data_IF_383611798794
#
_entry.id   IF_383611798794
#
_cell.length_a   1.000
_cell.length_b   1.000
_cell.length_c   1.000
_cell.angle_alpha   90.00
_cell.angle_beta   90.00
_cell.angle_gamma   90.00
#
_symmetry.space_group_name_H-M   'P 1'
#
loop_
_entity.id
_entity.type
_entity.pdbx_description
1 polymer ?
#
# COMPACT_ATOMS: atom_id res chain seq x y z
N UNK A 1 -14.73 -35.99 9.71
CA UNK A 1 -14.57 -36.39 10.73
C UNK A 1 -13.41 -35.16 11.90
N UNK A 2 -14.32 -35.15 13.00
CA UNK A 2 -13.09 -34.01 13.79
C UNK A 2 -12.37 -34.76 14.90
N UNK A 3 -11.40 -33.97 15.38
CA UNK A 3 -10.55 -35.08 16.87
C UNK A 3 -10.66 -35.28 17.77
N UNK A 4 -12.49 -34.91 18.36
CA UNK A 4 -13.03 -36.02 18.65
C UNK A 4 -12.78 -37.71 19.00
N UNK A 5 -13.60 -37.73 17.72
CA UNK A 5 -13.87 -38.94 16.94
C UNK A 5 -12.95 -39.63 16.81
N UNK A 6 -11.82 -38.65 16.58
CA UNK A 6 -10.22 -39.91 16.46
C UNK A 6 -9.98 -40.16 17.39
N UNK A 7 -10.03 -39.46 18.70
CA UNK A 7 -9.55 -39.50 19.85
C UNK A 7 -10.67 -40.51 20.86
N UNK A 8 -11.53 -40.73 20.56
CA UNK A 8 -12.48 -41.49 20.74
C UNK A 8 -11.85 -43.18 20.18
N UNK A 9 -11.74 -42.94 18.67
CA UNK A 9 -11.52 -44.39 18.30
C UNK A 9 -9.95 -44.83 18.01
N UNK A 10 -9.17 -43.52 18.36
CA UNK A 10 -7.99 -44.63 19.02
C UNK A 10 -8.11 -44.82 20.80
N UNK A 11 -9.07 -44.52 21.55
CA UNK A 11 -9.21 -44.64 22.72
C UNK A 11 -8.35 -43.94 23.83
N UNK A 12 -8.10 -42.57 23.12
CA UNK A 12 -7.28 -42.11 23.78
C UNK A 12 -7.49 -40.34 24.10
N UNK A 13 -7.06 -39.77 24.95
CA UNK A 13 -7.46 -37.71 24.67
C UNK A 13 -7.36 -37.26 23.74
N UNK A 14 -8.28 -36.43 24.15
CA UNK A 14 -8.23 -35.32 22.73
C UNK A 14 -6.86 -34.63 22.85
N UNK A 15 -6.67 -34.80 23.61
CA UNK A 15 -4.96 -33.94 24.14
C UNK A 15 -3.98 -35.03 22.97
N UNK A 16 -3.98 -36.27 23.67
CA UNK A 16 -2.77 -37.41 23.09
C UNK A 16 -2.94 -36.96 21.60
N UNK A 17 -4.23 -36.99 21.06
CA UNK A 17 -4.27 -36.62 19.55
C UNK A 17 -3.81 -35.52 19.23
N UNK A 18 -3.96 -34.42 19.97
CA UNK A 18 -3.07 -33.23 19.48
C UNK A 18 -1.54 -33.04 19.42
N UNK A 19 -1.19 -34.15 20.41
CA UNK A 19 0.48 -33.81 20.67
C UNK A 19 0.90 -34.84 19.53
N UNK A 20 0.45 -35.91 19.06
CA UNK A 20 0.45 -36.69 17.59
C UNK A 20 0.51 -35.31 16.67
N UNK A 21 -0.56 -35.17 16.55
CA UNK A 21 -0.64 -33.97 14.84
C UNK A 21 0.28 -32.99 14.86
N UNK A 22 0.53 -31.85 16.26
CA UNK A 22 1.51 -31.57 16.46
C UNK A 22 3.00 -31.52 16.73
N UNK A 23 3.46 -33.09 16.27
CA UNK A 23 4.64 -33.64 16.88
C UNK A 23 4.83 -33.55 18.02
N UNK A 24 4.39 -33.33 18.92
CA UNK A 24 4.85 -33.01 20.31
C UNK A 24 5.01 -34.45 21.09
N UNK A 25 5.85 -35.85 20.42
CA UNK A 25 5.67 -37.05 20.78
C UNK A 25 5.92 -37.32 22.05
N UNK A 26 7.16 -36.78 22.82
CA UNK A 26 7.82 -36.87 23.96
C UNK A 26 6.77 -37.70 25.12
N UNK A 27 5.69 -37.47 24.57
CA UNK A 27 4.61 -38.54 26.05
C UNK A 27 3.77 -39.54 25.39
N UNK A 28 3.64 -39.99 24.49
CA UNK A 28 2.98 -40.77 23.29
C UNK A 28 4.25 -41.82 23.16
N UNK A 29 3.30 -43.02 23.43
CA UNK A 29 4.27 -43.94 22.81
C UNK A 29 3.95 -44.35 21.25
N UNK A 30 4.98 -45.14 20.43
CA UNK A 30 4.87 -45.47 19.14
C UNK A 30 3.41 -45.97 18.78
N UNK A 31 3.07 -47.65 19.45
CA UNK A 31 1.95 -47.68 19.24
C UNK A 31 0.72 -46.72 19.29
N UNK A 32 0.66 -45.69 20.12
CA UNK A 32 -0.18 -45.18 20.47
C UNK A 32 -0.27 -43.94 19.08
N UNK A 33 0.91 -43.72 18.81
CA UNK A 33 1.34 -42.84 17.68
C UNK A 33 0.85 -43.24 16.18
N UNK A 34 1.51 -43.93 15.67
CA UNK A 34 0.77 -45.08 14.37
C UNK A 34 -0.40 -45.26 14.46
N UNK A 35 -1.14 -45.64 15.85
CA UNK A 35 -2.47 -45.67 15.73
C UNK A 35 -3.42 -44.40 15.08
N UNK A 36 -3.06 -43.36 15.94
CA UNK A 36 -3.23 -41.98 15.74
C UNK A 36 -3.42 -41.86 14.27
N UNK A 37 -2.05 -41.94 13.64
CA UNK A 37 -1.92 -41.88 12.11
C UNK A 37 -2.26 -42.88 11.39
N UNK A 38 -2.66 -43.72 11.49
CA UNK A 38 -3.61 -44.53 10.46
C UNK A 38 -4.81 -44.40 10.46
N UNK A 39 -5.65 -44.01 11.59
CA UNK A 39 -6.90 -43.34 11.86
C UNK A 39 -7.53 -41.96 11.10
N UNK A 40 -6.01 -41.11 10.88
CA UNK A 40 -5.93 -39.79 10.31
C UNK A 40 -5.78 -40.14 8.60
N UNK A 41 -4.50 -40.88 8.68
CA UNK A 41 -4.65 -41.22 7.00
C UNK A 41 -5.78 -41.85 6.35
N UNK A 42 -6.87 -42.80 7.23
CA UNK A 42 -7.92 -43.55 6.61
C UNK A 42 -8.94 -42.62 6.39
N UNK A 43 -9.20 -41.72 7.19
CA UNK A 43 -10.08 -40.84 7.08
C UNK A 43 -10.36 -39.45 6.75
N UNK A 44 -8.58 -38.96 5.86
CA UNK A 44 -8.40 -37.98 5.36
C UNK A 44 -8.73 -36.93 6.05
N UNK A 45 -8.84 -37.12 7.66
CA UNK A 45 -8.65 -35.89 8.44
C UNK A 45 -7.39 -35.07 8.55
N UNK A 46 -8.12 -33.50 8.38
CA UNK A 46 -6.95 -32.25 8.23
C UNK A 46 -7.37 -31.36 9.33
N UNK A 47 -6.49 -31.45 10.35
CA UNK A 47 -6.55 -30.24 11.22
C UNK A 47 -6.68 -29.25 10.43
N UNK A 48 -7.89 -28.85 11.46
CA UNK A 48 -8.24 -27.55 11.53
C UNK A 48 -7.18 -26.49 11.60
N UNK A 49 -7.36 -24.93 10.97
CA UNK A 49 -6.44 -23.70 11.21
C UNK A 49 -6.78 -23.27 12.20
N UNK A 50 -8.40 -23.08 12.54
CA UNK A 50 -8.82 -22.14 13.40
C UNK A 50 -9.08 -23.30 14.69
N UNK A 51 -9.60 -24.78 14.85
CA UNK A 51 -9.08 -25.76 15.93
C UNK A 51 -7.53 -25.35 16.52
N UNK A 52 -6.41 -25.07 15.71
CA UNK A 52 -4.82 -24.89 15.74
C UNK A 52 -4.72 -23.22 16.62
N UNK A 53 -5.49 -22.45 16.20
CA UNK A 53 -5.40 -21.24 16.76
C UNK A 53 -5.83 -20.97 17.94
N UNK A 54 -6.73 -21.73 18.43
CA UNK A 54 -7.79 -21.84 19.96
C UNK A 54 -6.93 -22.21 20.95
N UNK A 55 -5.97 -23.12 20.11
CA UNK A 55 -5.18 -23.79 21.54
C UNK A 55 -3.89 -23.51 21.40
N UNK A 56 -3.26 -22.11 20.79
CA UNK A 56 -2.41 -21.51 20.47
C UNK A 56 -2.18 -20.24 21.26
N UNK A 57 -3.69 -19.70 20.96
CA UNK A 57 -3.93 -18.61 20.59
C UNK A 57 -3.08 -17.49 19.79
N UNK A 58 -3.49 -18.07 18.66
CA UNK A 58 -2.68 -17.38 17.30
C UNK A 58 -3.30 -17.48 16.52
N UNK A 59 -4.10 -17.00 15.60
CA UNK A 59 -5.35 -17.20 14.68
C UNK A 59 -4.49 -17.06 13.21
N UNK A 60 -2.95 -16.83 12.94
CA UNK A 60 -2.42 -16.59 11.66
C UNK A 60 -3.08 -16.24 10.64
N UNK A 61 -3.52 -14.98 11.41
CA UNK A 61 -4.12 -14.16 10.32
C UNK A 61 -3.38 -12.59 10.34
N UNK A 62 -2.88 -12.00 9.57
CA UNK A 62 -2.92 -10.62 9.33
C UNK A 62 -3.94 -9.66 8.64
N UNK A 63 -4.27 -8.81 9.14
CA UNK A 63 -5.37 -7.92 8.45
C UNK A 63 -4.98 -6.51 8.25
N UNK A 64 -5.59 -6.28 6.90
CA UNK A 64 -5.01 -5.16 5.95
C UNK A 64 -5.97 -4.47 5.86
N UNK A 65 -6.55 -2.93 6.20
CA UNK A 65 -7.53 -2.04 5.47
C UNK A 65 -7.35 -1.42 5.16
N UNK A 66 -7.82 -0.86 4.11
CA UNK A 66 -7.63 0.22 3.77
C UNK A 66 -8.79 1.31 3.37
N UNK A 67 -8.79 2.56 4.22
CA UNK A 67 -9.93 2.99 4.16
C UNK A 67 -10.74 4.08 2.88
N UNK A 68 -11.37 5.01 2.81
CA UNK A 68 -11.85 5.90 2.30
C UNK A 68 -12.39 5.37 1.26
N UNK A 69 -12.54 4.03 0.22
CA UNK A 69 -12.96 3.63 -0.68
C UNK A 69 -14.33 3.47 -0.45
N UNK A 70 -15.15 4.25 -1.69
CA UNK A 70 -16.67 4.73 -1.81
C UNK A 70 -16.97 2.64 -1.70
N UNK A 71 -18.12 2.38 -1.38
CA UNK A 71 -18.92 0.70 -2.30
C UNK A 71 -18.89 0.53 -3.51
N UNK A 72 -18.82 1.61 -4.57
CA UNK A 72 -18.59 1.58 -5.51
C UNK A 72 -17.47 1.48 -7.04
N UNK A 73 -16.32 1.60 -5.66
CA UNK A 73 -14.67 1.80 -6.17
C UNK A 73 -14.18 1.05 -6.10
N UNK A 74 -13.67 0.65 -7.35
CA UNK A 74 -12.78 -0.67 -7.11
C UNK A 74 -11.16 -0.47 -6.91
N UNK A 75 -11.45 -0.59 -5.95
CA UNK A 75 -9.72 -0.79 -5.24
C UNK A 75 -7.85 -0.74 -5.87
N UNK A 76 -8.54 -2.26 -6.88
CA UNK A 76 -7.46 -3.03 -7.70
C UNK A 76 -7.41 -1.58 -9.33
N UNK A 77 -8.72 -1.20 -9.68
CA UNK A 77 -8.26 0.08 -10.52
C UNK A 77 -7.45 0.96 -10.27
N UNK A 78 -6.81 1.18 -9.40
CA UNK A 78 -5.17 1.48 -8.96
C UNK A 78 -3.94 0.87 -8.70
N UNK A 79 -3.41 0.45 -9.90
CA UNK A 79 -1.96 -0.92 -9.73
C UNK A 79 -1.39 -0.52 -8.46
N UNK A 80 -1.07 0.60 -7.97
CA UNK A 80 -0.16 1.21 -6.67
C UNK A 80 -0.43 0.02 -5.47
N UNK A 81 -2.20 -0.02 -5.86
CA UNK A 81 -2.43 -0.85 -4.78
C UNK A 81 -2.15 -2.43 -4.57
N UNK A 82 -2.13 -2.63 -5.47
CA UNK A 82 -2.13 -3.93 -6.49
C UNK A 82 -0.43 -4.62 -5.61
N UNK A 83 0.52 -3.62 -6.14
CA UNK A 83 1.93 -3.75 -5.49
C UNK A 83 1.84 -4.07 -4.56
N UNK A 84 1.47 -2.76 -3.89
CA UNK A 84 2.01 -2.83 -1.95
C UNK A 84 1.63 -4.17 -1.68
N UNK A 85 0.44 -4.73 -1.91
CA UNK A 85 -0.04 -5.53 -1.20
C UNK A 85 0.19 -7.26 -1.88
N UNK A 86 0.71 -7.19 -2.69
CA UNK A 86 1.62 -8.80 -3.59
C UNK A 86 2.61 -8.27 -3.14
N UNK A 87 3.33 -7.48 -2.63
CA UNK A 87 4.71 -7.18 -1.51
C UNK A 87 4.18 -7.38 -0.04
N UNK A 88 3.33 -6.99 0.40
CA UNK A 88 2.89 -7.60 1.97
C UNK A 88 2.56 -8.98 1.93
N UNK A 89 1.63 -9.49 1.13
CA UNK A 89 1.45 -10.78 1.00
C UNK A 89 2.65 -11.91 0.94
N UNK A 90 3.53 -11.76 0.38
CA UNK A 90 4.75 -12.46 0.16
C UNK A 90 5.70 -12.53 1.69
N UNK A 91 5.77 -11.48 2.37
CA UNK A 91 6.15 -11.72 3.75
C UNK A 91 5.07 -12.11 4.80
N UNK A 92 4.26 -11.75 4.60
CA UNK A 92 3.27 -12.26 5.51
C UNK A 92 3.39 -14.13 5.46
N UNK A 93 3.26 -14.36 4.12
CA UNK A 93 3.06 -16.43 3.59
C UNK A 93 4.47 -16.54 4.08
N UNK A 94 5.50 -15.63 4.01
CA UNK A 94 6.81 -15.92 3.84
C UNK A 94 7.07 -16.52 5.75
N UNK A 95 6.77 -15.77 6.48
CA UNK A 95 6.08 -15.81 7.84
C UNK A 95 4.92 -16.70 8.64
N UNK A 96 4.49 -17.60 7.47
CA UNK A 96 3.56 -18.52 7.55
C UNK A 96 2.04 -17.84 8.57
N UNK A 97 1.69 -16.72 7.82
CA UNK A 97 0.91 -16.29 8.10
C UNK A 97 -0.38 -15.85 6.78
N UNK A 98 -1.80 -15.73 6.66
CA UNK A 98 -2.75 -15.09 5.94
C UNK A 98 -3.34 -13.57 6.35
N UNK A 99 -3.53 -13.42 4.96
CA UNK A 99 -3.49 -11.57 4.59
C UNK A 99 -5.09 -11.85 4.22
N UNK A 100 -6.00 -11.09 5.43
CA UNK A 100 -7.29 -10.94 5.52
C UNK A 100 -7.30 -9.10 4.73
N UNK A 101 -7.94 -8.79 4.03
CA UNK A 101 -7.96 -7.57 3.48
C UNK A 101 -9.24 -7.63 3.57
N UNK A 102 -9.45 -5.74 3.72
CA UNK A 102 -11.25 -5.07 3.40
C UNK A 102 -10.86 -3.66 3.47
N UNK A 103 -11.70 -3.21 2.56
CA UNK A 103 -11.72 -2.01 2.01
C UNK A 103 -13.01 -1.25 2.89
N UNK A 104 -12.53 -0.09 3.40
CA UNK A 104 -14.15 0.42 4.66
C UNK A 104 -14.26 1.77 3.65
N UNK A 105 -15.43 2.63 3.49
CA UNK A 105 -16.29 3.42 3.27
C UNK A 105 -15.44 4.69 4.28
N UNK A 106 -15.83 4.39 5.36
CA UNK A 106 -15.33 5.46 6.50
C UNK A 106 -14.57 4.66 7.28
N UNK A 107 -13.40 5.16 7.94
CA UNK A 107 -12.57 5.34 9.20
C UNK A 107 -13.13 4.77 10.33
N UNK A 108 -14.52 5.03 10.67
CA UNK A 108 -15.16 4.63 12.12
C UNK A 108 -15.27 3.22 11.88
N UNK A 109 -15.50 2.48 10.86
CA UNK A 109 -15.94 0.90 10.98
C UNK A 109 -13.96 0.05 11.19
N UNK A 110 -12.88 0.80 11.07
CA UNK A 110 -11.98 0.08 11.61
C UNK A 110 -11.37 -0.47 12.61
N UNK A 111 -12.22 0.08 14.07
CA UNK A 111 -11.99 -0.45 15.00
C UNK A 111 -12.96 -1.45 15.88
N UNK A 112 -14.52 -1.00 15.24
CA UNK A 112 -14.80 -1.98 15.05
C UNK A 112 -14.98 -3.58 14.57
N UNK A 113 -14.46 -3.43 13.26
CA UNK A 113 -13.97 -4.57 12.26
C UNK A 113 -12.23 -4.93 13.02
N UNK A 114 -11.72 -4.66 13.23
CA UNK A 114 -10.51 -4.77 13.89
C UNK A 114 -10.42 -5.69 15.12
N UNK A 115 -11.48 -5.64 15.97
CA UNK A 115 -12.18 -5.95 17.19
C UNK A 115 -13.00 -7.17 17.05
N UNK A 116 -13.25 -7.35 16.12
CA UNK A 116 -14.62 -8.40 15.63
C UNK A 116 -13.32 -9.61 14.63
N UNK A 117 -12.37 -9.32 14.00
CA UNK A 117 -11.49 -9.90 13.82
C UNK A 117 -10.54 -10.60 14.43
N UNK A 118 -10.35 -11.91 15.00
CA UNK A 118 -9.20 -12.62 15.70
C UNK A 118 -8.00 -12.72 14.50
N UNK A 119 -7.52 -11.25 14.40
CA UNK A 119 -5.68 -11.35 13.91
C UNK A 119 -5.05 -10.97 15.20
N UNK A 120 -3.89 -11.44 14.42
CA UNK A 120 -2.52 -11.47 15.17
C UNK A 120 -1.82 -9.92 15.63
N UNK A 121 -2.26 -9.44 13.92
CA UNK A 121 -1.70 -7.96 14.31
C UNK A 121 -2.10 -7.24 12.48
N UNK A 122 -1.99 -6.16 12.07
CA UNK A 122 -2.75 -5.65 11.17
C UNK A 122 -2.15 -3.98 10.59
N UNK A 123 -2.06 -4.19 9.47
CA UNK A 123 -1.74 -2.91 8.38
C UNK A 123 -2.95 -2.39 8.48
N UNK A 124 -2.76 -1.31 8.54
CA UNK A 124 -3.18 0.46 7.74
C UNK A 124 -2.70 1.02 7.19
N UNK A 125 -3.26 1.11 5.81
CA UNK A 125 -2.97 2.05 4.68
C UNK A 125 -3.63 3.21 4.17
N UNK A 126 -2.69 4.63 4.69
CA UNK A 126 -3.12 5.89 4.45
C UNK A 126 -4.22 6.38 5.83
N UNK A 127 -3.92 6.10 6.56
CA UNK A 127 -5.06 6.60 7.70
C UNK A 127 -4.32 8.12 8.05
N UNK A 128 -6.06 8.68 8.15
CA UNK A 128 -5.60 10.03 8.31
C UNK A 128 -5.04 10.29 10.14
N UNK A 129 -4.36 11.41 10.45
CA UNK A 129 -3.72 11.57 11.82
C UNK A 129 -5.20 11.75 12.86
N UNK A 130 -6.08 12.54 12.55
CA UNK A 130 -6.81 12.55 13.75
C UNK A 130 -7.45 10.88 13.99
N UNK A 131 -7.49 10.06 13.16
CA UNK A 131 -8.25 8.71 14.14
C UNK A 131 -7.43 8.05 14.24
N UNK A 132 -5.66 8.53 14.17
CA UNK A 132 -4.78 7.36 15.06
C UNK A 132 -5.02 7.33 16.45
N UNK A 133 -5.34 8.59 16.88
CA UNK A 133 -5.54 8.29 19.03
C UNK A 133 -6.45 7.39 19.20
N UNK A 134 -7.52 7.55 17.98
CA UNK A 134 -8.58 6.66 18.79
C UNK A 134 -8.32 5.00 17.85
N UNK A 135 -7.64 4.55 17.32
CA UNK A 135 -7.33 3.19 16.90
C UNK A 135 -6.20 3.18 17.89
N UNK A 136 -5.68 3.31 18.21
CA UNK A 136 -4.68 3.44 19.13
C UNK A 136 -5.08 3.05 20.50
N UNK A 137 -6.35 3.86 20.79
CA UNK A 137 -6.75 3.67 22.22
C UNK A 137 -7.81 2.36 22.81
N UNK A 138 -7.86 1.31 21.27
CA UNK A 138 -9.36 0.54 21.28
C UNK A 138 -9.00 -0.59 20.57
N UNK A 139 -7.64 -0.30 20.20
CA UNK A 139 -7.19 -1.64 19.75
C UNK A 139 -5.92 -2.03 19.96
N UNK A 140 -5.81 -3.34 20.40
CA UNK A 140 -4.69 -3.84 21.33
C UNK A 140 -3.66 -4.86 20.89
N UNK A 141 -4.00 -5.38 19.50
CA UNK A 141 -2.84 -5.56 18.74
C UNK A 141 -1.98 -5.06 18.07
N UNK A 142 -0.73 -5.76 17.55
CA UNK A 142 0.27 -4.88 17.24
C UNK A 142 -0.50 -3.99 15.05
N UNK A 143 -0.11 -2.98 15.40
CA UNK A 143 -0.56 -2.57 13.82
C UNK A 143 1.03 -1.31 13.70
N UNK A 144 0.86 -1.65 12.33
CA UNK A 144 1.71 -0.55 11.40
C UNK A 144 1.16 0.32 10.33
N UNK A 145 1.04 1.26 10.39
CA UNK A 145 0.59 2.27 9.47
C UNK A 145 1.61 2.60 8.30
N UNK A 146 0.97 2.71 7.03
CA UNK A 146 1.47 2.83 5.92
C UNK A 146 1.13 4.08 5.52
N UNK A 147 1.75 4.96 5.20
CA UNK A 147 2.31 6.07 4.59
C UNK A 147 0.75 7.34 5.46
N UNK A 148 1.35 7.28 6.80
CA UNK A 148 0.57 7.81 7.48
C UNK A 148 1.34 8.77 8.02
N UNK A 149 0.88 10.50 7.76
CA UNK A 149 1.06 11.34 8.66
C UNK A 149 0.85 12.04 9.89
N UNK A 150 1.26 11.27 10.92
CA UNK A 150 0.76 11.81 12.59
C UNK A 150 2.07 12.07 13.21
N UNK A 151 2.36 12.94 12.48
CA UNK A 151 3.38 13.70 14.01
C UNK A 151 3.24 13.57 15.15
N UNK A 152 4.18 13.44 15.97
CA UNK A 152 3.67 13.55 17.64
C UNK A 152 2.71 12.23 18.15
N UNK A 153 2.14 11.39 17.46
CA UNK A 153 2.09 9.88 17.45
C UNK A 153 3.37 9.12 17.74
N UNK A 154 3.03 8.11 18.61
CA UNK A 154 3.73 7.04 19.35
C UNK A 154 3.80 6.03 18.23
N UNK A 155 3.42 5.78 17.10
CA UNK A 155 2.95 4.75 16.14
C UNK A 155 4.44 3.89 15.67
N UNK A 156 4.29 2.65 15.09
CA UNK A 156 5.11 2.44 13.59
C UNK A 156 4.63 3.06 12.18
N UNK A 157 4.71 3.85 11.67
CA UNK A 157 4.99 3.94 10.51
C UNK A 157 5.91 3.83 9.68
N UNK A 158 5.48 3.20 7.94
CA UNK A 158 6.53 3.20 6.99
C UNK A 158 5.76 3.87 5.92
N UNK A 159 6.64 5.02 5.09
CA UNK A 159 6.34 5.66 4.40
C UNK A 159 7.39 6.17 3.04
N UNK A 160 7.84 7.22 2.44
CA UNK A 160 8.22 7.66 1.34
C UNK A 160 8.37 8.94 2.21
N UNK A 161 9.46 9.41 1.18
CA UNK A 161 9.77 11.24 1.32
C UNK A 161 8.64 12.07 0.59
N UNK A 162 7.65 11.86 0.77
CA UNK A 162 6.52 12.36 -0.55
C UNK A 162 6.82 14.09 -0.76
N UNK A 163 7.36 15.15 0.93
CA UNK A 163 7.56 16.10 0.28
C UNK A 163 8.87 16.03 -1.18
N UNK A 164 9.82 15.31 -0.53
CA UNK A 164 10.67 15.11 -1.34
C UNK A 164 10.15 14.50 -3.13
N UNK A 165 9.89 13.90 -3.01
CA UNK A 165 9.56 13.47 -4.19
C UNK A 165 8.34 14.98 -5.05
N UNK A 166 7.92 15.25 -4.47
CA UNK A 166 7.18 16.56 -4.89
C UNK A 166 7.80 17.33 -5.75
N UNK A 167 9.25 17.99 -4.63
CA UNK A 167 10.40 18.70 -4.80
C UNK A 167 10.78 18.12 -6.06
N UNK A 168 11.43 16.78 -6.40
CA UNK A 168 12.33 16.48 -6.90
C UNK A 168 11.80 16.41 -8.72
N UNK A 169 10.04 16.04 -8.59
CA UNK A 169 9.37 16.16 -9.71
C UNK A 169 9.59 17.71 -10.35
N UNK A 170 9.15 18.76 -9.29
CA UNK A 170 9.17 19.94 -10.04
C UNK A 170 10.89 20.43 -10.77
N UNK A 171 11.80 20.28 -9.31
CA UNK A 171 13.00 20.36 -9.87
C UNK A 171 13.55 19.97 -11.39
N UNK A 172 13.51 18.63 -11.54
CA UNK A 172 13.67 17.51 -12.41
C UNK A 172 13.01 18.78 -13.96
N UNK A 173 11.63 18.32 -13.97
CA UNK A 173 11.07 19.34 -15.14
C UNK A 173 12.04 21.12 -15.59
N UNK A 174 11.90 21.73 -14.35
CA UNK A 174 12.73 22.98 -14.22
C UNK A 174 14.03 22.76 -14.96
N UNK A 175 14.65 21.50 -14.26
CA UNK A 175 15.76 21.42 -14.54
C UNK A 175 16.09 20.86 -16.41
N UNK A 176 15.09 20.92 -17.26
CA UNK A 176 15.08 20.62 -18.37
C UNK A 176 14.34 21.89 -19.02
N UNK A 177 14.34 23.06 -18.75
CA UNK A 177 13.80 24.37 -19.05
C UNK A 177 12.15 24.14 -19.01
N UNK A 178 11.94 24.05 -18.07
CA UNK A 178 9.96 23.90 -18.13
C UNK A 178 9.54 24.67 -17.08
N UNK A 179 9.35 26.05 -17.36
CA UNK A 179 9.16 27.07 -16.93
C UNK A 179 7.30 27.20 -16.47
N UNK A 180 6.42 26.31 -17.65
CA UNK A 180 5.35 26.49 -17.41
C UNK A 180 4.57 25.05 -17.76
N UNK A 181 4.38 24.76 -16.28
CA UNK A 181 3.89 23.66 -15.48
C UNK A 181 2.50 23.23 -14.83
N UNK A 182 1.70 22.24 -15.58
CA UNK A 182 1.03 21.95 -14.80
C UNK A 182 0.92 20.70 -13.79
N UNK A 183 0.11 21.36 -12.51
CA UNK A 183 -0.15 20.06 -11.82
C UNK A 183 -1.71 19.30 -11.53
N UNK A 184 -1.33 18.02 -11.81
CA UNK A 184 -2.10 17.09 -11.63
C UNK A 184 -2.17 16.22 -10.37
N UNK A 185 -3.44 16.35 -9.17
CA UNK A 185 -3.40 15.63 -8.17
C UNK A 185 -4.61 15.55 -8.04
N UNK A 186 -4.88 14.87 -6.99
CA UNK A 186 -5.90 14.74 -6.14
C UNK A 186 -6.33 15.68 -4.96
N UNK A 187 -7.42 15.92 -4.49
CA UNK A 187 -7.72 17.27 -3.04
C UNK A 187 -6.54 17.52 -2.53
N UNK A 188 -5.75 18.68 -2.22
CA UNK A 188 -4.86 18.67 -1.19
C UNK A 188 -5.23 19.55 -0.14
N UNK A 189 -6.58 19.18 0.13
CA UNK A 189 -6.99 20.30 1.78
C UNK A 189 -6.53 19.29 2.79
N UNK A 190 -6.70 18.03 2.84
CA UNK A 190 -6.18 17.02 4.03
C UNK A 190 -4.88 16.75 3.83
N UNK A 191 -4.48 16.89 5.68
CA UNK A 191 -2.88 16.39 5.94
C UNK A 191 -2.87 14.87 5.09
N UNK A 192 -1.43 14.77 4.42
CA UNK A 192 -1.18 13.40 4.44
C UNK A 192 -0.53 13.35 3.40
N UNK A 193 -0.24 11.90 2.30
CA UNK A 193 1.01 11.87 1.11
C UNK A 193 0.92 12.98 0.28
N UNK A 194 -0.39 13.34 -0.30
CA UNK A 194 -0.89 14.27 -1.13
C UNK A 194 -0.16 15.86 -1.25
N UNK A 195 -0.57 16.35 -0.03
CA UNK A 195 -0.57 17.44 0.82
C UNK A 195 0.91 17.72 0.66
N UNK A 196 1.84 16.85 1.06
CA UNK A 196 3.29 16.91 1.23
C UNK A 196 4.05 16.88 -0.04
N UNK A 197 3.52 16.01 -0.93
CA UNK A 197 3.92 16.45 -2.53
C UNK A 197 3.72 17.67 -3.06
N UNK A 198 2.30 17.85 -2.75
CA UNK A 198 2.30 19.43 -3.31
C UNK A 198 3.12 20.37 -2.81
N UNK A 199 3.56 20.19 -0.97
CA UNK A 199 4.06 21.50 -1.01
C UNK A 199 5.20 21.07 -1.25
N UNK A 200 6.19 20.22 -1.72
CA UNK A 200 7.35 19.93 -2.43
C UNK A 200 7.94 20.41 -3.57
N UNK A 201 6.19 20.53 -4.23
CA UNK A 201 6.27 20.71 -5.51
C UNK A 201 6.32 22.38 -5.88
N UNK A 202 5.83 22.66 -4.74
CA UNK A 202 5.33 24.48 -4.91
C UNK A 202 6.43 25.07 -4.67
N UNK A 203 7.53 24.30 -3.65
CA UNK A 203 8.69 25.30 -2.62
C UNK A 203 9.69 24.65 -4.07
N UNK A 204 9.82 24.05 -4.66
CA UNK A 204 10.87 23.89 -5.40
C UNK A 204 10.23 24.69 -6.44
N UNK A 205 9.23 24.93 -6.98
CA UNK A 205 8.74 26.06 -8.04
C UNK A 205 9.19 27.63 -7.95
N UNK A 206 9.07 27.71 -6.59
CA UNK A 206 9.09 29.14 -5.65
C UNK A 206 10.63 29.50 -5.85
N UNK A 207 11.72 28.55 -5.09
CA UNK A 207 12.80 28.43 -5.25
C UNK A 207 13.37 28.83 -6.27
N UNK A 208 12.93 28.14 -7.81
CA UNK A 208 13.37 28.27 -8.87
C UNK A 208 12.80 30.02 -9.42
N UNK A 209 12.20 30.60 -9.05
CA UNK A 209 11.31 31.66 -9.66
C UNK A 209 10.28 31.24 -10.65
N UNK A 210 9.92 30.16 -10.55
CA UNK A 210 8.85 29.57 -11.38
C UNK A 210 7.25 29.92 -11.31
N UNK A 211 6.09 30.70 -12.23
CA UNK A 211 5.45 31.20 -11.43
C UNK A 211 3.87 29.92 -11.49
N UNK A 212 3.84 29.29 -10.59
CA UNK A 212 3.18 28.14 -10.28
C UNK A 212 2.00 29.21 -9.00
N UNK A 213 0.91 28.62 -9.61
CA UNK A 213 -0.20 29.55 -8.86
C UNK A 213 -1.18 28.68 -9.44
N UNK A 214 -2.77 28.71 -7.96
CA UNK A 214 -3.64 28.05 -7.81
C UNK A 214 -4.37 27.39 -9.57
N UNK A 215 -4.46 28.04 -10.35
CA UNK A 215 -4.98 28.00 -11.67
C UNK A 215 -3.98 26.92 -12.15
N UNK A 216 -3.08 26.65 -12.45
CA UNK A 216 -1.72 25.75 -12.80
C UNK A 216 -2.48 24.39 -12.07
N UNK A 217 -3.20 23.74 -11.27
CA UNK A 217 -3.46 23.21 -10.73
C UNK A 217 -4.61 22.46 -10.98
N UNK A 218 -4.63 21.17 -11.41
CA UNK A 218 -6.14 20.55 -12.20
C UNK A 218 -6.90 19.21 -11.04
N UNK A 219 -7.51 19.46 -10.28
CA UNK A 219 -7.78 18.62 -9.33
C UNK A 219 -8.37 17.02 -9.86
N UNK A 220 -8.10 16.01 -9.48
CA UNK A 220 -8.95 14.99 -10.30
C UNK A 220 -8.94 13.70 -9.01
N UNK A 221 -9.55 12.44 -9.55
CA UNK A 221 -9.61 11.50 -8.88
C UNK A 221 -8.12 10.63 -9.48
N UNK A 222 -7.81 9.57 -8.19
CA UNK A 222 -6.72 8.88 -8.98
C UNK A 222 -6.94 7.35 -9.62
N UNK A 223 -7.49 8.08 -11.05
CA UNK A 223 -8.03 7.00 -11.92
C UNK A 223 -7.04 7.13 -12.74
N UNK A 224 -6.89 5.98 -14.06
CA UNK A 224 -6.49 6.17 -15.60
C UNK A 224 -7.66 7.00 -16.43
N UNK A 225 -9.06 7.16 -16.26
CA UNK A 225 -9.91 7.67 -16.55
C UNK A 225 -10.30 9.44 -16.10
N UNK A 226 -9.99 9.48 -14.99
CA UNK A 226 -9.99 10.90 -14.84
C UNK A 226 -8.45 11.81 -15.50
N UNK A 227 -7.32 11.03 -15.29
CA UNK A 227 -6.16 11.51 -16.07
C UNK A 227 -6.62 11.68 -17.29
N UNK A 228 -7.18 10.44 -17.89
CA UNK A 228 -7.72 10.86 -19.34
C UNK A 228 -8.38 12.23 -19.85
N UNK A 229 -9.39 12.56 -19.20
CA UNK A 229 -10.65 14.09 -19.40
C UNK A 229 -9.38 15.19 -19.39
N UNK A 230 -8.53 15.30 -17.75
CA UNK A 230 -7.83 16.30 -17.67
C UNK A 230 -6.60 16.80 -18.62
N UNK A 231 -6.37 15.27 -19.13
CA UNK A 231 -5.50 15.94 -20.40
C UNK A 231 -5.96 16.57 -21.65
N UNK A 232 -6.87 15.89 -21.46
CA UNK A 232 -7.84 16.59 -22.80
C UNK A 232 -8.38 18.10 -22.13
N UNK A 233 -8.83 18.29 -21.10
CA UNK A 233 -9.16 19.43 -20.60
C UNK A 233 -7.80 20.44 -20.54
N UNK A 234 -6.41 20.14 -20.22
CA UNK A 234 -5.51 20.70 -20.52
C UNK A 234 -4.99 21.17 -21.83
N UNK A 235 -5.21 20.10 -22.86
CA UNK A 235 -4.86 20.56 -24.30
C UNK A 235 -6.18 21.33 -24.91
N UNK A 236 -7.33 21.74 -24.31
CA UNK A 236 -8.37 22.26 -25.22
C UNK A 236 -8.42 23.42 -24.01
N UNK A 237 -7.75 23.98 -23.18
CA UNK A 237 -7.83 24.97 -22.01
C UNK A 237 -7.48 26.23 -22.33
N UNK A 238 -6.19 26.13 -23.69
CA UNK A 238 -5.25 27.04 -24.16
C UNK A 238 -4.28 27.79 -23.01
N UNK A 239 -3.93 26.91 -21.86
CA UNK A 239 -3.05 27.19 -21.45
C UNK A 239 -1.55 26.91 -22.21
N UNK A 240 -0.74 27.87 -21.93
CA UNK A 240 0.89 27.41 -22.73
C UNK A 240 1.72 27.00 -21.87
N UNK A 241 1.13 26.24 -21.12
CA UNK A 241 2.33 24.77 -20.51
C UNK A 241 3.07 23.78 -21.62
N UNK A 242 4.16 23.41 -20.69
CA UNK A 242 5.26 22.86 -21.68
C UNK A 242 5.68 21.82 -20.68
N UNK A 243 5.02 21.07 -19.81
CA UNK A 243 5.16 20.37 -18.94
C UNK A 243 3.74 19.78 -18.15
N UNK A 244 3.75 19.04 -17.41
CA UNK A 244 2.77 18.43 -16.84
C UNK A 244 3.26 17.37 -15.92
N UNK A 245 3.29 17.70 -14.31
CA UNK A 245 3.98 16.45 -13.49
C UNK A 245 2.34 16.55 -12.57
N UNK A 246 2.24 14.87 -12.89
CA UNK A 246 1.38 13.92 -12.39
C UNK A 246 1.39 13.16 -10.50
N UNK A 247 0.74 13.55 -9.27
CA UNK A 247 1.14 12.88 -8.50
C UNK A 247 0.81 11.19 -8.00
N UNK A 248 0.38 10.77 -9.31
CA UNK A 248 0.66 9.11 -9.16
C UNK A 248 0.70 8.88 -11.27
N UNK A 249 1.52 7.75 -11.12
CA UNK A 249 1.67 7.11 -12.45
C UNK A 249 0.23 6.63 -13.25
N UNK A 250 -0.91 6.32 -12.78
CA UNK A 250 -1.90 6.13 -13.01
C UNK A 250 -2.75 6.94 -13.89
N UNK A 251 -2.59 7.92 -13.36
CA UNK A 251 -3.32 9.63 -13.72
C UNK A 251 -2.17 10.14 -15.00
N UNK A 252 -1.07 9.90 -14.44
CA UNK A 252 -0.05 10.29 -15.81
C UNK A 252 -0.67 9.59 -16.96
N UNK A 253 -0.74 8.13 -16.84
CA UNK A 253 -0.71 7.35 -18.07
C UNK A 253 -2.39 7.88 -18.92
N UNK A 254 -3.33 8.15 -17.78
CA UNK A 254 -4.33 8.32 -18.29
C UNK A 254 -4.61 10.20 -19.35
N UNK A 255 -3.21 11.14 -18.59
CA UNK A 255 -2.88 12.47 -18.74
C UNK A 255 -2.33 12.22 -20.68
N UNK A 256 -1.47 11.29 -20.68
CA UNK A 256 -0.59 11.17 -21.59
C UNK A 256 -1.46 10.62 -22.68
N UNK A 257 -2.52 9.93 -22.39
CA UNK A 257 -4.28 9.65 -23.78
C UNK A 257 -4.28 10.51 -24.25
N UNK A 258 -4.98 11.36 -22.53
CA UNK A 258 -5.97 12.76 -23.35
C UNK A 258 -5.41 13.37 -24.04
N UNK A 259 -4.40 13.74 -23.94
CA UNK A 259 -3.18 14.69 -25.07
C UNK A 259 -3.01 13.93 -26.28
N UNK A 260 -2.83 12.55 -26.56
CA UNK A 260 -2.89 12.24 -27.73
C UNK A 260 -4.39 11.67 -28.44
N UNK A 261 -5.24 11.89 -27.59
CA UNK A 261 -6.85 11.96 -28.69
C UNK A 261 -6.74 12.88 -28.57
N UNK A 262 -6.39 14.38 -28.49
CA UNK A 262 -6.22 15.60 -28.92
C UNK A 262 -5.07 16.13 -29.62
N UNK A 263 -4.40 15.38 -30.26
CA UNK A 263 -3.71 15.32 -31.21
C UNK A 263 -2.16 16.19 -30.65
N UNK A 264 -2.05 16.37 -29.08
CA UNK A 264 -0.69 15.87 -28.99
C UNK A 264 0.10 15.24 -28.50
N UNK A 265 1.86 15.46 -28.97
CA UNK A 265 2.93 14.45 -28.52
C UNK A 265 3.37 14.49 -27.65
N UNK A 266 3.46 13.25 -26.47
CA UNK A 266 4.12 13.60 -25.52
C UNK A 266 5.70 12.67 -26.19
N UNK A 267 6.74 13.16 -26.23
CA UNK A 267 7.13 15.02 -25.01
C UNK A 267 7.22 15.85 -26.09
N UNK A 268 6.97 15.81 -27.27
CA UNK A 268 7.40 17.05 -28.35
C UNK A 268 6.76 18.08 -28.13
N UNK A 269 5.32 17.77 -28.37
CA UNK A 269 4.22 18.92 -27.61
C UNK A 269 4.13 19.13 -26.32
N UNK A 270 4.11 18.51 -25.17
CA UNK A 270 3.88 18.65 -23.52
C UNK A 270 4.85 17.28 -23.11
N UNK A 271 5.68 17.66 -22.23
CA UNK A 271 6.33 16.76 -21.16
C UNK A 271 5.13 16.33 -20.05
N UNK A 272 5.60 14.97 -19.58
CA UNK A 272 4.77 14.04 -18.40
C UNK A 272 5.78 13.94 -17.80
N UNK A 273 5.32 13.74 -16.48
CA UNK A 273 5.94 13.03 -15.49
C UNK A 273 5.01 12.86 -14.37
N UNK A 274 4.92 11.48 -14.07
CA UNK A 274 4.45 10.58 -13.19
C UNK A 274 5.31 10.55 -11.40
N UNK A 275 4.43 9.67 -10.69
CA UNK A 275 4.65 8.93 -9.35
C UNK A 275 4.60 8.04 -9.26
N UNK A 276 5.03 7.02 -8.55
CA UNK A 276 5.32 5.91 -8.01
C UNK A 276 6.13 4.93 -9.07
N UNK A 277 6.68 4.82 -9.96
CA UNK A 277 7.53 4.06 -10.74
C UNK A 277 7.35 2.96 -11.12
N UNK A 278 5.34 3.28 -11.14
CA UNK A 278 4.62 1.14 -11.86
C UNK A 278 5.44 0.45 -12.74
N UNK A 279 5.48 -0.87 -12.73
CA UNK A 279 6.09 -1.15 -14.13
C UNK A 279 5.54 -1.13 -15.50
N UNK A 280 4.40 -0.57 -15.19
CA UNK A 280 3.87 0.24 -16.73
C UNK A 280 4.67 1.79 -16.96
N UNK A 281 5.00 1.77 -16.34
CA UNK A 281 6.05 3.01 -16.84
C UNK A 281 6.54 2.31 -18.14
N UNK A 282 7.72 1.58 -18.02
CA UNK A 282 8.28 0.61 -19.08
C UNK A 282 6.92 -0.11 -20.38
N UNK A 283 6.03 -0.22 -19.90
CA UNK A 283 5.32 -0.63 -21.53
C UNK A 283 4.48 0.19 -22.21
N UNK A 284 4.36 1.52 -21.49
CA UNK A 284 3.46 3.01 -22.11
C UNK A 284 4.56 3.42 -23.90
N UNK A 285 3.93 4.51 -24.18
CA UNK A 285 4.58 4.26 -25.22
C UNK A 285 4.54 6.31 -25.86
N UNK A 286 5.08 6.96 -25.04
CA UNK A 286 6.35 7.29 -25.26
C UNK A 286 6.79 6.60 -23.61
N UNK A 287 7.99 5.88 -22.85
CA UNK A 287 8.03 5.13 -21.61
C UNK A 287 7.96 6.79 -20.33
N UNK A 288 7.24 6.19 -19.58
CA UNK A 288 6.96 7.24 -18.70
C UNK A 288 8.21 7.80 -17.68
N UNK A 289 8.56 8.52 -17.55
CA UNK A 289 9.16 9.47 -16.55
C UNK A 289 8.84 9.27 -15.15
N UNK A 290 8.63 9.33 -13.85
CA UNK A 290 8.25 8.44 -12.91
C UNK A 290 9.64 9.23 -11.58
N UNK A 291 8.61 9.71 -10.89
CA UNK A 291 9.22 9.49 -9.37
C UNK A 291 8.87 8.20 -8.43
N UNK A 292 10.35 7.73 -8.46
CA UNK A 292 10.75 5.89 -8.29
C UNK A 292 10.35 6.02 -6.43
N UNK A 293 9.10 5.01 -6.24
CA UNK A 293 9.18 4.53 -4.58
C UNK A 293 9.24 2.65 -4.67
N UNK A 294 10.24 2.16 -3.61
CA UNK A 294 10.06 0.68 -3.66
C UNK A 294 8.94 0.01 -2.76
N UNK A 295 7.89 -0.46 -3.61
CA UNK A 295 7.24 -1.26 -2.59
C UNK A 295 7.73 -2.72 -1.56
N UNK A 296 9.02 -2.90 -1.99
CA UNK A 296 9.75 -4.13 -1.44
C UNK A 296 10.33 -3.65 -0.32
N UNK A 297 11.03 -2.39 -0.29
CA UNK A 297 11.27 -2.46 1.07
C UNK A 297 10.04 -1.60 1.61
N UNK A 298 9.00 -0.93 1.06
CA UNK A 298 8.42 -0.45 2.07
C UNK A 298 7.52 -2.07 2.63
N UNK A 299 7.14 -2.88 2.03
CA UNK A 299 6.67 -4.22 2.96
C UNK A 299 7.54 -5.12 3.58
N UNK A 300 9.24 -5.23 3.35
CA UNK A 300 9.69 -5.50 4.37
C UNK A 300 9.88 -4.77 5.42
N UNK A 301 10.27 -3.38 5.14
CA UNK A 301 10.08 -2.47 6.83
C UNK A 301 8.96 -2.62 7.66
N UNK A 302 7.78 -2.60 6.77
CA UNK A 302 6.87 -3.12 7.77
C UNK A 302 6.46 -4.31 8.20
N UNK A 303 6.68 -5.15 7.64
CA UNK A 303 6.47 -6.66 7.75
C UNK A 303 7.03 -6.91 9.09
N UNK A 304 8.83 -6.30 9.47
CA UNK A 304 9.29 -6.49 9.94
C UNK A 304 9.24 -6.19 11.45
N UNK A 305 9.01 -5.01 11.21
CA UNK A 305 8.09 -3.98 12.59
C UNK A 305 6.87 -4.96 13.06
N UNK A 306 5.91 -5.45 12.25
CA UNK A 306 4.89 -6.45 12.49
C UNK A 306 5.00 -7.39 13.22
N UNK A 307 5.96 -8.43 12.73
CA UNK A 307 6.30 -9.52 13.26
C UNK A 307 6.92 -9.74 14.11
N UNK A 308 8.06 -8.68 14.59
CA UNK A 308 8.77 -8.45 15.89
C UNK A 308 7.89 -8.10 16.84
N UNK A 309 6.86 -7.23 16.80
CA UNK A 309 5.59 -6.69 17.79
C UNK A 309 4.91 -8.08 18.38
N UNK A 310 4.86 -8.88 16.87
CA UNK A 310 3.87 -10.01 17.29
C UNK A 310 4.78 -10.93 18.43
N UNK A 311 5.94 -11.29 17.79
CA UNK A 311 6.72 -12.31 18.57
C UNK A 311 7.39 -11.57 20.13
N UNK A 312 7.77 -10.26 20.24
CA UNK A 312 8.31 -10.25 21.49
C UNK A 312 7.01 -9.08 22.32
N UNK A 313 5.63 -9.69 21.60
CA UNK A 313 4.56 -9.01 22.84
C UNK A 313 4.95 -7.48 23.14
N UNK A 314 5.52 -6.68 22.24
CA UNK A 314 5.63 -5.17 22.78
C UNK A 314 5.69 -4.74 21.73
N UNK A 315 5.22 -3.04 22.18
CA UNK A 315 4.85 -1.93 21.16
C UNK A 315 6.16 -1.60 20.65
N UNK A 316 6.68 -0.84 19.72
CA UNK A 316 7.33 -0.22 18.89
C UNK A 316 6.94 0.90 18.05
N UNK A 317 7.94 2.07 18.54
CA UNK A 317 8.00 3.21 17.81
C UNK A 317 8.44 3.72 16.77
N UNK A 318 8.36 3.87 15.27
CA UNK A 318 9.29 4.33 14.44
C UNK A 318 8.57 4.73 13.26
N UNK A 319 9.10 5.60 12.58
CA UNK A 319 8.65 6.52 11.63
C UNK A 319 9.96 6.34 10.47
N UNK A 320 9.93 5.44 9.19
CA UNK A 320 10.80 5.14 8.52
C UNK A 320 10.61 5.58 7.27
N UNK A 321 10.96 6.57 6.34
CA UNK A 321 10.84 6.44 5.38
C UNK A 321 11.77 6.57 4.36
N UNK A 322 11.10 6.13 3.16
CA UNK A 322 12.12 5.69 1.81
C UNK A 322 12.71 6.68 1.33
N UNK A 323 13.81 7.22 1.03
CA UNK A 323 14.25 8.08 -0.04
C UNK A 323 14.13 7.41 -1.59
N UNK A 324 13.75 8.08 -2.21
CA UNK A 324 13.06 8.37 -3.50
C UNK A 324 14.19 9.20 -4.28
N UNK A 325 13.88 8.72 -5.85
CA UNK A 325 14.48 9.43 -6.82
C UNK A 325 13.92 9.40 -8.31
N UNK A 326 14.28 9.98 -9.04
CA UNK A 326 13.78 10.00 -10.34
C UNK A 326 13.92 8.91 -11.24
N UNK A 327 13.52 8.44 -11.77
CA UNK A 327 13.65 7.47 -13.20
C UNK A 327 13.49 8.04 -14.50
N UNK A 328 14.40 8.66 -15.21
CA UNK A 328 13.98 9.48 -16.27
C UNK A 328 14.04 7.89 -17.42
N UNK A 329 13.21 8.55 -18.47
CA UNK A 329 12.69 7.83 -19.39
C UNK A 329 12.52 8.66 -20.67
N UNK A 330 11.08 8.34 -21.42
CA UNK A 330 11.19 9.56 -22.85
C UNK A 330 10.12 10.48 -22.68
N UNK A 331 9.36 10.32 -21.86
CA UNK A 331 8.34 11.39 -21.84
C UNK A 331 8.17 12.89 -21.25
N UNK A 332 9.50 13.19 -21.05
CA UNK A 332 10.01 15.19 -20.49
C UNK A 332 11.43 14.87 -21.69
N UNK A 333 10.54 15.91 -22.28
CA UNK A 333 12.10 16.72 -23.51
C UNK A 333 12.45 17.87 -22.26
N UNK A 334 14.13 17.37 -23.08
CA UNK A 334 14.85 18.70 -22.89
C UNK A 334 14.63 20.10 -23.55
N UNK A 335 14.30 21.07 -22.97
CA UNK A 335 14.15 22.63 -23.45
C UNK A 335 15.33 23.44 -24.32
N UNK A 336 16.28 22.71 -23.65
CA UNK A 336 17.80 23.12 -23.97
C UNK A 336 18.39 22.82 -25.04
N UNK A 337 18.06 21.40 -25.65
CA UNK A 337 18.64 20.90 -27.10
C UNK A 337 17.70 21.07 -28.05
#
# INVERSE_FOLDING_TARGET
MNIREIAQRAGVSTATVSNVINGKLAKVSDETRDKIEEIIRETGYKPSVMARSLVKKESRLIGLVVPYLGKDEDFFANPYNAHIIAALERYIRGNDYYLMLRCVGDPREIVPLLSSWNVDGAFLLGIYKDEVPEIKSQIDIPIVFLDTYAPGEEIVNIGIEDYRGGYLSARYLIGKGHEKIALVTPDISSEGVIKERYRGFSDACREAGVAFKKGNIYYTESTYQSGVLVGQDIAFGGGDYTAIACMSDIVAFGVVEGLKQCGLRVPYDMSVIGFDNLPDCEFMSPKLTSIAQDFEWKARKASKYLFKMIADKSTLVADERQPIRVIERQSVKNLYE
#
